data_IF_232276411998
#
_entry.id   IF_232276411998
#
_cell.length_a   1.000
_cell.length_b   1.000
_cell.length_c   1.000
_cell.angle_alpha   90.00
_cell.angle_beta   90.00
_cell.angle_gamma   90.00
#
_symmetry.space_group_name_H-M   'P 1'
#
loop_
_entity.id
_entity.type
_entity.pdbx_description
1 polymer ?
#
# COMPACT_ATOMS: atom_id res chain seq x y z
N UNK A 1 -0.80 4.74 -18.99
CA UNK A 1 -0.20 3.37 -18.11
C UNK A 1 0.59 3.68 -17.17
N UNK A 2 0.28 3.27 -15.92
CA UNK A 2 1.06 3.72 -14.56
C UNK A 2 2.45 3.16 -14.54
N UNK A 3 3.27 3.71 -13.70
CA UNK A 3 4.77 4.01 -13.60
C UNK A 3 4.75 2.45 -12.85
N UNK A 4 5.10 1.50 -12.86
CA UNK A 4 5.69 0.31 -12.48
C UNK A 4 7.18 0.35 -11.59
N UNK A 5 7.26 -0.03 -10.50
CA UNK A 5 8.72 -0.08 -9.51
C UNK A 5 8.47 -1.43 -8.67
N UNK A 6 9.74 -1.97 -8.56
CA UNK A 6 10.01 -3.41 -7.64
C UNK A 6 10.08 -2.63 -6.33
N UNK A 7 9.10 -3.75 -5.37
CA UNK A 7 8.70 -3.06 -3.77
C UNK A 7 10.31 -3.12 -3.48
N UNK A 8 11.51 -4.02 -3.96
CA UNK A 8 12.59 -4.29 -3.06
C UNK A 8 13.33 -3.16 -3.08
N UNK A 9 13.28 -1.92 -4.31
CA UNK A 9 13.96 -0.83 -4.56
C UNK A 9 13.25 0.18 -4.01
N UNK A 10 12.18 0.06 -3.20
CA UNK A 10 11.50 1.30 -2.42
C UNK A 10 12.26 0.77 -0.81
N UNK A 11 12.79 -0.16 -0.51
CA UNK A 11 13.70 0.01 0.73
C UNK A 11 14.52 1.45 0.91
N UNK A 12 15.20 1.39 -0.33
CA UNK A 12 16.19 2.79 -0.31
C UNK A 12 15.77 4.12 -0.25
N UNK A 13 13.95 4.39 -0.24
CA UNK A 13 13.18 5.37 0.27
C UNK A 13 12.41 6.11 1.40
N UNK A 14 12.47 4.88 2.29
CA UNK A 14 11.82 4.23 3.32
C UNK A 14 11.23 2.91 3.60
N UNK A 15 10.82 2.90 5.17
CA UNK A 15 10.30 1.38 5.35
C UNK A 15 9.09 1.17 5.46
N UNK A 16 8.38 1.61 4.73
CA UNK A 16 6.91 0.92 4.66
C UNK A 16 6.03 1.73 3.74
N UNK A 17 5.48 1.16 2.64
CA UNK A 17 4.86 1.48 1.46
C UNK A 17 3.42 1.54 1.71
N UNK A 18 2.53 2.59 2.17
CA UNK A 18 1.13 2.32 1.07
C UNK A 18 0.63 2.12 0.56
N UNK A 19 -0.66 1.60 0.27
CA UNK A 19 -0.85 0.44 -0.64
C UNK A 19 -2.16 1.18 -0.91
N UNK A 20 -2.90 0.56 -2.24
CA UNK A 20 -4.48 0.67 -1.92
C UNK A 20 -3.93 -1.37 -2.77
N UNK A 21 -4.82 -2.11 -2.48
CA UNK A 21 -4.83 -3.59 -2.70
C UNK A 21 -6.25 -3.87 -3.86
N UNK A 22 -6.00 -4.09 -4.68
CA UNK A 22 -7.30 -4.68 -5.76
C UNK A 22 -8.08 -3.61 -5.97
N UNK A 23 -7.71 -2.28 -5.66
CA UNK A 23 -8.20 -0.84 -5.54
C UNK A 23 -9.74 -0.79 -4.86
N UNK A 24 -9.66 -2.04 -3.48
CA UNK A 24 -10.78 -2.02 -2.73
C UNK A 24 -10.40 -2.13 -1.04
N UNK A 25 -8.75 -2.04 -0.97
CA UNK A 25 -8.78 -1.93 0.68
C UNK A 25 -7.06 -1.17 0.42
N UNK A 26 -7.03 -0.16 1.33
CA UNK A 26 -6.06 0.37 1.60
C UNK A 26 -5.25 0.39 2.49
N UNK A 27 -3.86 0.09 2.88
CA UNK A 27 -3.52 -0.66 3.79
C UNK A 27 -1.59 -0.06 3.30
N UNK A 28 -0.97 -1.22 4.58
CA UNK A 28 0.34 -0.56 4.48
C UNK A 28 1.44 -2.27 3.99
N UNK A 29 2.67 -1.79 3.80
CA UNK A 29 3.24 -2.91 3.74
C UNK A 29 4.75 -2.80 3.90
N UNK A 30 5.08 -3.57 5.33
CA UNK A 30 6.61 -3.37 5.54
C UNK A 30 7.63 -3.34 4.93
N UNK A 31 8.68 -3.36 4.61
CA UNK A 31 9.75 -3.35 3.60
C UNK A 31 9.96 -4.54 3.91
N UNK A 32 10.50 -4.76 5.07
CA UNK A 32 11.23 -5.56 5.88
C UNK A 32 10.48 -6.70 5.87
N UNK A 33 9.18 -7.32 5.69
CA UNK A 33 8.50 -8.30 5.41
C UNK A 33 7.52 -8.15 4.56
N UNK A 34 7.85 -8.30 2.77
CA UNK A 34 6.95 -7.49 2.44
C UNK A 34 5.83 -8.44 1.75
N UNK A 35 5.78 -10.15 2.46
CA UNK A 35 4.83 -10.88 2.18
C UNK A 35 3.45 -10.70 2.84
N UNK A 36 2.95 -9.31 3.70
CA UNK A 36 2.07 -9.38 4.19
C UNK A 36 1.57 -7.88 3.93
N UNK A 37 0.43 -7.72 3.85
CA UNK A 37 -0.51 -6.44 3.38
C UNK A 37 -1.14 -6.14 4.98
N UNK A 38 -0.93 -5.03 5.68
CA UNK A 38 -1.73 -4.79 6.80
C UNK A 38 -2.73 -3.94 6.17
N UNK A 39 -3.46 -4.08 7.24
CA UNK A 39 -4.84 -3.28 6.36
C UNK A 39 -5.12 -1.98 7.37
N UNK A 40 -5.69 -1.05 6.71
CA UNK A 40 -6.07 0.04 7.42
C UNK A 40 -7.40 0.20 7.61
N UNK A 41 -8.34 -0.11 5.83
CA UNK A 41 -9.39 -0.10 5.78
C UNK A 41 -9.82 -0.96 4.60
N UNK A 42 -10.61 -1.79 4.73
CA UNK A 42 -11.69 -2.74 3.83
C UNK A 42 -12.28 -1.61 2.93
N UNK A 43 -13.18 -1.52 2.00
CA UNK A 43 -14.21 -0.89 1.71
C UNK A 43 -15.22 -2.27 0.67
N UNK A 44 -16.07 -2.48 1.62
CA UNK A 44 -16.95 -3.58 0.57
C UNK A 44 -17.85 -2.69 -0.75
N UNK A 45 -18.05 -1.71 -0.79
CA UNK A 45 -18.58 -0.76 -1.58
C UNK A 45 -17.55 -0.65 -2.73
N UNK A 46 -16.30 -0.68 -2.93
CA UNK A 46 -15.58 -0.73 -3.89
C UNK A 46 -15.30 -2.64 -3.95
N UNK A 47 -15.89 -3.59 -3.32
CA UNK A 47 -16.07 -4.95 -4.02
C UNK A 47 -14.98 -5.61 -2.72
N UNK A 48 -14.10 -4.92 -1.78
CA UNK A 48 -14.03 -5.83 -0.51
C UNK A 48 -14.43 -7.25 -0.39
N UNK A 49 -14.49 -8.59 -0.39
CA UNK A 49 -14.72 -9.75 0.29
C UNK A 49 -14.92 -9.84 1.58
N UNK A 50 -14.02 -8.83 2.10
CA UNK A 50 -13.30 -9.35 3.78
C UNK A 50 -13.54 -7.24 4.00
N UNK A 51 -13.61 -7.24 5.46
CA UNK A 51 -13.66 -6.28 6.23
C UNK A 51 -13.42 -6.18 7.82
N UNK A 52 -12.57 -7.05 8.52
CA UNK A 52 -12.51 -7.41 9.67
C UNK A 52 -11.23 -7.81 9.97
N UNK A 53 -10.58 -8.09 9.17
CA UNK A 53 -8.99 -9.03 8.91
C UNK A 53 -7.87 -7.90 9.18
N UNK A 54 -7.17 -8.03 10.14
CA UNK A 54 -5.88 -6.82 10.31
C UNK A 54 -4.95 -6.93 9.23
N UNK A 55 -4.63 -8.74 8.47
CA UNK A 55 -3.60 -8.27 7.90
C UNK A 55 -3.80 -9.57 6.57
N UNK A 56 -3.72 -9.14 5.40
CA UNK A 56 -3.91 -10.11 4.75
C UNK A 56 -2.41 -10.93 3.32
N UNK A 57 -2.59 -12.23 3.15
CA UNK A 57 -1.26 -12.35 2.96
C UNK A 57 -1.10 -12.03 1.62
N UNK A 58 0.11 -11.72 1.07
CA UNK A 58 0.33 -11.45 -0.51
C UNK A 58 1.12 -12.28 -0.82
N UNK A 59 0.79 -12.72 -2.15
CA UNK A 59 0.94 -13.92 -2.55
C UNK A 59 2.71 -14.26 -2.81
N UNK A 60 3.05 -15.38 -2.36
CA UNK A 60 4.67 -15.60 -2.19
C UNK A 60 5.29 -15.35 -3.72
N UNK A 61 4.85 -15.82 -4.69
CA UNK A 61 5.56 -15.76 -6.00
C UNK A 61 5.46 -14.43 -6.88
N UNK A 62 4.24 -13.48 -7.05
CA UNK A 62 4.02 -12.71 -7.90
C UNK A 62 2.97 -11.70 -7.01
N UNK A 63 3.32 -10.29 -6.85
CA UNK A 63 2.10 -9.24 -6.63
C UNK A 63 2.34 -8.26 -7.46
N UNK A 64 1.47 -7.34 -7.79
CA UNK A 64 1.37 -6.00 -7.79
C UNK A 64 0.16 -5.19 -7.54
N UNK A 65 0.39 -4.16 -6.74
CA UNK A 65 -0.18 -3.23 -5.76
C UNK A 65 0.38 -1.62 -6.19
N UNK A 66 -1.06 -0.75 -5.83
CA UNK A 66 -0.53 0.48 -6.42
C UNK A 66 -0.36 1.41 -5.25
N UNK A 67 0.55 2.21 -5.46
CA UNK A 67 0.99 3.05 -4.25
C UNK A 67 -0.43 3.68 -3.99
N UNK A 68 -0.52 3.68 -2.88
CA UNK A 68 -1.44 4.84 -2.34
C UNK A 68 -1.20 6.35 -2.28
N UNK A 69 -2.13 6.98 -2.41
CA UNK A 69 -2.17 9.02 -2.84
C UNK A 69 -2.30 9.32 -1.76
N UNK A 70 -2.71 10.76 -1.15
CA UNK A 70 -3.04 11.24 0.40
C UNK A 70 -4.56 11.09 0.03
N UNK A 71 -5.35 11.78 -1.45
CA UNK A 71 -6.39 11.43 -1.74
C UNK A 71 -7.23 9.92 -1.32
N UNK A 72 -6.46 8.98 -1.49
CA UNK A 72 -6.87 7.40 -1.06
C UNK A 72 -7.08 7.37 0.58
N UNK A 73 -6.24 8.23 1.49
CA UNK A 73 -7.15 8.48 2.53
C UNK A 73 -8.03 9.08 2.75
N UNK A 74 -8.36 9.68 2.30
CA UNK A 74 -10.06 10.37 2.52
C UNK A 74 -11.09 9.89 2.05
N UNK A 75 -10.47 9.04 0.66
CA UNK A 75 -11.79 8.34 -0.08
C UNK A 75 -11.65 7.29 0.86
N UNK A 76 -11.32 6.77 1.77
CA UNK A 76 -11.33 5.13 2.42
C UNK A 76 -11.61 5.96 4.05
N UNK A 77 -11.90 7.08 4.06
CA UNK A 77 -12.30 8.02 5.63
C UNK A 77 -11.18 7.43 6.78
N UNK A 78 -9.36 7.55 6.33
CA UNK A 78 -8.86 7.46 7.10
C UNK A 78 -7.92 8.94 7.60
N UNK A 79 -7.48 8.78 8.81
CA UNK A 79 -6.33 10.17 8.59
C UNK A 79 -5.07 10.14 8.08
N UNK A 80 -4.65 10.46 7.03
CA UNK A 80 -3.52 11.08 6.49
C UNK A 80 -2.26 11.28 7.51
N UNK A 81 -2.24 11.99 8.37
CA UNK A 81 -1.51 13.13 9.07
C UNK A 81 -0.61 11.87 10.22
N UNK A 82 -1.53 10.83 10.35
CA UNK A 82 -0.10 10.52 11.02
C UNK A 82 0.70 9.56 10.41
N UNK A 83 0.80 9.33 9.25
CA UNK A 83 1.58 8.70 8.06
C UNK A 83 2.65 9.51 7.39
N UNK A 84 2.51 10.61 7.07
CA UNK A 84 3.19 11.75 6.30
C UNK A 84 3.77 12.50 7.84
N UNK A 85 3.81 12.58 9.18
CA UNK A 85 4.10 13.36 10.32
C UNK A 85 4.56 12.15 11.51
N UNK A 86 5.39 10.96 10.91
CA UNK A 86 5.78 9.64 11.97
C UNK A 86 7.31 10.08 12.33
N UNK A 87 7.66 10.32 13.29
CA UNK A 87 8.77 10.27 13.45
C UNK A 87 9.57 9.15 13.50
N UNK A 88 9.34 7.98 13.83
CA UNK A 88 9.73 6.60 14.00
C UNK A 88 10.09 5.98 12.23
N UNK A 89 8.71 6.21 11.90
CA UNK A 89 8.83 5.24 10.10
C UNK A 89 8.75 6.22 9.11
N UNK A 90 9.65 5.93 8.03
CA UNK A 90 9.37 6.56 6.42
C UNK A 90 8.43 6.13 5.72
N UNK A 91 7.69 6.81 6.14
CA UNK A 91 6.34 6.06 4.78
C UNK A 91 6.43 6.54 3.43
N UNK A 92 6.44 5.30 2.30
CA UNK A 92 6.54 5.74 0.93
C UNK A 92 5.07 5.74 0.42
N UNK A 93 4.73 7.08 -0.17
CA UNK A 93 3.41 6.89 -0.51
C UNK A 93 3.52 7.92 -2.50
N UNK A 94 2.55 7.76 -2.97
CA UNK A 94 2.39 8.82 -4.46
C UNK A 94 1.94 9.87 -4.21
N UNK A 95 2.77 11.28 -4.56
CA UNK A 95 2.78 12.45 -3.95
C UNK A 95 2.21 12.98 -5.80
N UNK A 96 2.10 12.12 -6.50
CA UNK A 96 1.46 12.33 -8.04
C UNK A 96 0.27 12.14 -8.08
N UNK A 97 -0.23 12.65 -9.62
CA UNK A 97 -1.43 12.06 -10.02
C UNK A 97 -1.78 11.40 -10.58
N UNK A 98 -0.56 10.52 -11.19
CA UNK A 98 -0.82 8.92 -12.43
C UNK A 98 -0.27 7.93 -11.07
N UNK A 99 -1.30 6.95 -11.79
CA UNK A 99 -1.22 6.18 -10.80
C UNK A 99 0.32 5.12 -11.11
N UNK A 100 0.94 4.84 -9.67
CA UNK A 100 2.54 4.39 -9.58
C UNK A 100 1.94 2.72 -8.95
N UNK A 101 2.80 1.54 -9.29
CA UNK A 101 2.79 0.47 -8.67
C UNK A 101 3.58 -0.14 -8.44
N UNK A 102 3.63 -0.71 -7.33
CA UNK A 102 4.78 -1.61 -6.50
C UNK A 102 4.29 -3.21 -7.21
N UNK A 103 5.35 -4.14 -7.60
CA UNK A 103 5.60 -4.88 -7.64
C UNK A 103 6.44 -5.85 -7.00
N UNK A 104 6.29 -7.06 -6.04
CA UNK A 104 6.98 -8.14 -6.05
C UNK A 104 7.36 -9.04 -7.02
N UNK A 105 8.41 -9.59 -7.76
CA UNK A 105 8.64 -11.01 -8.55
C UNK A 105 9.85 -11.41 -7.69
N UNK A 106 9.68 -12.62 -7.68
CA UNK A 106 10.90 -13.43 -6.75
C UNK A 106 11.43 -13.85 -8.65
N UNK A 107 13.03 -13.46 -8.33
CA UNK A 107 13.66 -13.83 -9.46
C UNK A 107 13.91 -14.91 -9.70
#
# INVERSE_FOLDING_TARGET
MGKTVNIKDLREKGDIVLVVFKEHTLGYINLERPGTLAVLRACVWKGADWSSSPTVPLPPAEYKVRIATPKDFDDYNVAFVGYNNDPVYKYIYNSGNEPVYAEYKVK
#
